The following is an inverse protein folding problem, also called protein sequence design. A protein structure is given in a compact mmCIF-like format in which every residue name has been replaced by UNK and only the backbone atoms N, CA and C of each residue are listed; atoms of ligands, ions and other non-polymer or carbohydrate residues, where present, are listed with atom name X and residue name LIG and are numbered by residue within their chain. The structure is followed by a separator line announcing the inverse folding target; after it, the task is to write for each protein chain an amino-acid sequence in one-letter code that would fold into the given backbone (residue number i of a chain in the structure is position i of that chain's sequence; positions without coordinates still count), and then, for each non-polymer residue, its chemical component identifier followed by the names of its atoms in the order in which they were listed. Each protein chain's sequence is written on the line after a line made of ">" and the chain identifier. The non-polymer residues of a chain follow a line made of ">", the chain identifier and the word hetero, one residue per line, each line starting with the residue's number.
data_IF_766959899206
#
_entry.id   IF_766959899206
#
_cell.length_a   1.000
_cell.length_b   1.000
_cell.length_c   1.000
_cell.angle_alpha   90.00
_cell.angle_beta   90.00
_cell.angle_gamma   90.00
#
_symmetry.space_group_name_H-M   'P 1'
#
loop_
_entity.id
_entity.type
_entity.pdbx_description
1 polymer ?
#
# COMPACT_ATOMS: atom_id res chain seq x y z
N UNK A 1 42.74 9.93 7.98
CA UNK A 1 41.48 11.06 8.91
C UNK A 1 40.46 11.15 8.01
N UNK A 2 39.36 10.28 7.97
CA UNK A 2 38.13 11.30 7.00
C UNK A 2 37.64 12.63 7.90
N UNK A 3 37.27 13.40 6.79
CA UNK A 3 36.99 14.90 7.32
C UNK A 3 35.79 15.00 8.17
N UNK A 4 35.57 15.41 9.33
CA UNK A 4 34.22 15.30 9.66
C UNK A 4 32.70 15.64 8.62
N UNK A 5 33.12 16.82 7.53
CA UNK A 5 32.65 17.21 6.69
C UNK A 5 31.86 15.88 5.45
N UNK A 6 32.85 15.10 5.44
CA UNK A 6 32.80 13.80 4.57
C UNK A 6 31.96 12.65 4.98
N UNK A 7 32.46 12.84 6.88
CA UNK A 7 31.63 11.49 7.30
C UNK A 7 30.05 11.66 7.37
N UNK A 8 29.54 12.88 7.68
CA UNK A 8 28.20 13.80 7.85
C UNK A 8 27.56 13.31 6.26
N UNK A 9 28.40 13.31 5.03
CA UNK A 9 28.32 13.30 3.72
C UNK A 9 27.48 11.95 3.51
N UNK A 10 28.70 11.01 3.91
CA UNK A 10 28.24 9.34 4.10
C UNK A 10 27.33 8.60 4.96
N UNK A 11 26.58 9.37 5.83
CA UNK A 11 25.44 9.31 6.83
C UNK A 11 24.50 9.17 5.97
N UNK A 12 24.30 10.70 5.27
CA UNK A 12 23.49 11.34 4.70
C UNK A 12 22.64 10.11 3.64
N UNK A 13 24.10 9.89 3.05
CA UNK A 13 23.75 8.84 1.22
C UNK A 13 23.66 7.36 1.93
N UNK A 14 23.67 6.70 3.25
CA UNK A 14 23.27 5.69 3.88
C UNK A 14 22.35 5.74 3.80
N UNK A 15 21.56 6.94 4.84
CA UNK A 15 19.89 6.68 5.26
C UNK A 15 19.40 7.07 4.03
N UNK A 16 19.92 7.91 2.73
CA UNK A 16 18.81 8.07 1.93
C UNK A 16 18.63 6.61 1.06
N UNK A 17 19.45 5.92 0.76
CA UNK A 17 19.84 4.45 0.55
C UNK A 17 19.18 3.72 1.26
N UNK A 18 18.98 3.42 2.47
CA UNK A 18 18.28 2.36 3.27
C UNK A 18 16.54 2.77 3.15
N UNK A 19 16.12 3.68 2.52
CA UNK A 19 14.40 3.94 2.46
C UNK A 19 13.96 2.60 1.30
N UNK A 20 14.84 2.65 0.28
CA UNK A 20 14.19 1.90 -1.08
C UNK A 20 14.48 0.43 -0.72
N UNK A 21 15.38 -0.02 0.38
CA UNK A 21 15.97 -1.58 0.88
C UNK A 21 14.50 -1.70 1.88
N UNK A 22 13.63 -1.44 2.82
CA UNK A 22 12.31 -1.63 3.32
C UNK A 22 11.42 -2.16 2.48
N UNK A 23 11.26 -1.39 1.15
CA UNK A 23 10.62 -2.38 0.23
C UNK A 23 10.74 -3.43 -0.66
N UNK A 24 12.12 -4.00 -0.32
CA UNK A 24 12.82 -5.00 -1.74
C UNK A 24 13.38 -5.98 -0.71
N UNK A 25 13.30 -5.67 1.13
CA UNK A 25 13.34 -7.18 1.79
C UNK A 25 12.50 -7.78 2.48
N UNK A 26 11.10 -7.20 1.71
CA UNK A 26 9.64 -8.06 1.38
C UNK A 26 9.76 -9.53 1.33
N UNK A 27 9.56 -10.45 2.48
CA UNK A 27 9.92 -11.48 2.19
C UNK A 27 9.05 -12.34 1.09
N UNK A 28 9.96 -12.37 -0.14
CA UNK A 28 9.57 -12.98 -1.23
C UNK A 28 8.45 -15.10 -0.81
N UNK A 29 8.71 -15.03 0.39
CA UNK A 29 7.99 -16.07 0.77
C UNK A 29 7.00 -15.30 1.46
N UNK A 30 5.39 -15.78 0.90
CA UNK A 30 4.22 -16.57 1.80
C UNK A 30 3.48 -15.43 2.80
N UNK A 31 3.48 -14.39 2.26
CA UNK A 31 2.28 -13.64 2.68
C UNK A 31 1.23 -13.77 1.22
N UNK A 32 0.03 -14.14 2.04
CA UNK A 32 -0.97 -14.92 1.00
C UNK A 32 -1.21 -14.15 0.66
N UNK A 33 -1.04 -13.42 -0.95
CA UNK A 33 -1.68 -12.24 -1.77
C UNK A 33 -3.30 -11.90 -1.09
N UNK A 34 -3.58 -10.78 -0.99
CA UNK A 34 -5.07 -10.82 -0.66
C UNK A 34 -6.03 -11.39 -1.41
N UNK A 35 -7.04 -12.23 -1.32
CA UNK A 35 -7.87 -12.75 -1.90
C UNK A 35 -9.37 -11.69 -2.37
N UNK A 36 -9.78 -12.70 -3.05
CA UNK A 36 -11.58 -11.59 -2.94
C UNK A 36 -12.33 -12.12 -1.76
N UNK A 37 -11.80 -13.16 -1.40
CA UNK A 37 -12.60 -13.62 0.15
C UNK A 37 -12.47 -12.20 1.46
N UNK A 38 -11.29 -11.79 1.33
CA UNK A 38 -10.33 -10.81 2.33
C UNK A 38 -10.97 -9.15 2.24
N UNK A 39 -12.37 -8.85 1.26
CA UNK A 39 -12.80 -7.90 1.04
C UNK A 39 -14.61 -8.12 1.14
N UNK A 40 -15.19 -7.61 1.90
CA UNK A 40 -16.24 -7.26 2.00
C UNK A 40 -17.20 -6.07 1.72
N UNK A 41 -17.87 -6.13 0.84
CA UNK A 41 -18.91 -5.38 -0.01
C UNK A 41 -20.09 -5.13 0.80
N UNK A 42 -20.42 -3.70 1.35
CA UNK A 42 -21.98 -3.59 1.77
C UNK A 42 -22.27 -2.06 1.39
N UNK A 43 -23.57 -2.56 0.03
CA UNK A 43 -24.60 -3.51 0.63
C UNK A 43 -24.25 -4.71 -0.45
N UNK A 44 -24.71 -5.99 -0.19
CA UNK A 44 -24.55 -6.71 -1.39
C UNK A 44 -25.43 -6.71 -2.47
N UNK A 45 -26.51 -5.69 -2.47
CA UNK A 45 -27.13 -5.43 -3.39
C UNK A 45 -27.48 -3.36 -3.50
N UNK A 46 -27.29 -3.68 -4.99
CA UNK A 46 -26.84 -2.33 -5.16
C UNK A 46 -28.35 -1.26 -6.16
N UNK A 47 -28.85 -0.51 -5.50
CA UNK A 47 -29.94 0.16 -6.52
C UNK A 47 -29.19 1.46 -7.33
N UNK A 48 -29.73 0.60 -8.46
CA UNK A 48 -29.62 1.83 -9.84
C UNK A 48 -30.12 2.57 -9.63
N UNK A 49 -29.14 4.23 -10.57
CA UNK A 49 -29.86 5.45 -10.40
C UNK A 49 -30.02 6.01 -9.00
N UNK A 50 -29.23 5.99 -8.22
CA UNK A 50 -29.67 6.88 -6.56
C UNK A 50 -28.32 6.54 -6.22
N UNK A 51 -27.72 7.50 -5.49
CA UNK A 51 -26.48 7.43 -4.46
C UNK A 51 -26.74 6.96 -3.34
N UNK A 52 -25.99 6.00 -3.02
CA UNK A 52 -26.10 5.02 -2.45
C UNK A 52 -25.00 4.85 -1.56
N UNK A 53 -24.55 4.81 -0.24
CA UNK A 53 -23.58 4.81 0.50
C UNK A 53 -23.01 3.05 0.90
N UNK A 54 -22.00 3.00 -0.19
CA UNK A 54 -20.64 1.51 -0.38
C UNK A 54 -19.95 1.98 0.97
N UNK A 55 -19.91 0.57 1.56
CA UNK A 55 -18.59 0.47 2.57
C UNK A 55 -17.79 -0.55 1.95
N UNK A 56 -16.36 -0.50 2.31
CA UNK A 56 -15.72 -1.40 1.87
C UNK A 56 -14.92 -1.70 3.38
N UNK A 57 -15.05 -2.49 3.69
CA UNK A 57 -13.98 -3.70 5.16
C UNK A 57 -13.19 -4.61 4.66
N UNK A 58 -11.98 -5.00 4.80
CA UNK A 58 -10.87 -5.25 4.45
C UNK A 58 -10.13 -6.04 5.82
N UNK A 59 -10.37 -7.32 5.77
CA UNK A 59 -9.05 -7.81 6.75
C UNK A 59 -7.52 -7.78 6.94
N UNK A 60 -7.29 -7.51 5.40
CA UNK A 60 -5.51 -6.86 5.30
C UNK A 60 -5.49 -6.48 4.67
N UNK A 61 -3.98 -5.70 4.47
CA UNK A 61 -3.99 -4.52 3.93
C UNK A 61 -3.64 -5.13 2.12
N UNK A 62 -4.99 -3.90 1.90
CA UNK A 62 -5.14 -4.78 0.22
C UNK A 62 -5.55 -2.93 -0.18
N UNK A 63 -5.11 -2.69 -1.72
CA UNK A 63 -5.73 -1.51 -2.77
C UNK A 63 -6.77 -1.46 -3.77
N UNK A 64 -7.74 -1.13 -3.44
CA UNK A 64 -8.77 -1.11 -4.15
C UNK A 64 -9.16 -0.04 -5.45
N UNK A 65 -9.12 -0.56 -6.58
CA UNK A 65 -9.61 0.29 -7.91
C UNK A 65 -11.09 0.87 -7.68
N UNK A 66 -11.51 1.60 -6.76
CA UNK A 66 -13.07 1.77 -7.51
C UNK A 66 -13.49 2.65 -8.49
N UNK A 67 -14.15 2.10 -9.80
CA UNK A 67 -14.71 2.62 -10.30
C UNK A 67 -14.97 3.70 -10.51
N UNK A 68 -15.06 4.86 -10.83
CA UNK A 68 -15.66 6.20 -10.67
C UNK A 68 -16.46 5.97 -11.96
N UNK A 69 -17.69 6.35 -12.07
CA UNK A 69 -18.05 6.53 -13.53
C UNK A 69 -17.54 7.62 -13.93
N UNK A 70 -16.76 7.34 -15.10
CA UNK A 70 -16.65 8.07 -16.12
C UNK A 70 -17.00 7.56 -17.43
N UNK A 71 -17.66 8.73 -17.81
CA UNK A 71 -18.56 9.07 -18.72
C UNK A 71 -19.48 7.95 -19.02
#
# INVERSE_FOLDING_TARGET
>A
MVSSRVAHALVLVLLMCSAPLSGCFAPSGGEELPSADDLEIRPSTWIGGEFQTVAFTADEDLSLYVPYLLR
#
